data_IF_527279241062
#
_entry.id   IF_527279241062
#
_cell.length_a   1.000
_cell.length_b   1.000
_cell.length_c   1.000
_cell.angle_alpha   90.00
_cell.angle_beta   90.00
_cell.angle_gamma   90.00
#
_symmetry.space_group_name_H-M   'P 1'
#
loop_
_entity.id
_entity.type
_entity.pdbx_description
1 polymer ?
#
# COMPACT_ATOMS: atom_id res chain seq x y z
N UNK A 1 39.22 5.99 -11.39
CA UNK A 1 38.93 7.64 -10.86
C UNK A 1 37.50 7.74 -10.91
N UNK A 2 36.80 7.48 -9.65
CA UNK A 2 35.12 7.39 -9.66
C UNK A 2 34.79 8.83 -9.30
N UNK A 3 34.04 9.18 -9.97
CA UNK A 3 33.43 10.44 -10.34
C UNK A 3 32.02 10.36 -9.08
N UNK A 4 32.49 10.98 -7.97
CA UNK A 4 31.31 10.76 -6.74
C UNK A 4 29.79 12.10 -7.19
N UNK A 5 29.21 11.49 -7.91
CA UNK A 5 27.80 12.22 -8.18
C UNK A 5 27.01 11.39 -9.27
N UNK A 6 25.82 10.59 -8.49
CA UNK A 6 25.25 9.72 -9.42
C UNK A 6 24.51 10.41 -10.39
N UNK A 7 24.80 10.76 -11.40
CA UNK A 7 23.97 11.59 -12.41
C UNK A 7 23.62 10.15 -13.29
N UNK A 8 22.71 9.87 -13.95
CA UNK A 8 22.20 8.98 -15.42
C UNK A 8 22.93 9.55 -16.95
N UNK A 9 23.67 10.30 -17.12
CA UNK A 9 24.34 10.28 -18.70
C UNK A 9 23.96 9.95 -19.26
N UNK A 10 23.45 10.28 -20.21
CA UNK A 10 23.19 9.37 -21.28
C UNK A 10 24.31 8.60 -22.20
N UNK A 11 25.22 8.49 -22.00
CA UNK A 11 26.47 7.43 -22.19
C UNK A 11 25.99 6.23 -21.21
N UNK A 12 25.51 6.45 -20.40
CA UNK A 12 25.26 5.65 -19.28
C UNK A 12 24.05 4.45 -20.33
N UNK A 13 23.09 5.08 -20.11
CA UNK A 13 22.24 4.53 -20.75
C UNK A 13 22.22 3.88 -21.88
N UNK A 14 22.92 4.29 -22.56
CA UNK A 14 23.15 4.06 -24.02
C UNK A 14 24.18 2.71 -23.96
N UNK A 15 24.62 2.73 -23.23
CA UNK A 15 25.94 1.32 -22.91
C UNK A 15 25.49 0.25 -21.82
N UNK A 16 24.01 0.39 -21.61
CA UNK A 16 23.07 -0.45 -20.28
C UNK A 16 22.64 -1.85 -21.53
N UNK A 17 23.71 -2.56 -21.43
CA UNK A 17 23.13 -3.96 -21.68
C UNK A 17 21.85 -4.34 -21.09
N UNK A 18 21.04 -4.52 -22.04
CA UNK A 18 19.82 -5.27 -21.34
C UNK A 18 19.01 -6.72 -22.09
N UNK A 19 18.93 -7.10 -21.84
CA UNK A 19 18.44 -8.46 -22.21
C UNK A 19 16.84 -8.21 -22.90
N UNK A 20 16.41 -7.98 -24.22
CA UNK A 20 15.08 -7.65 -24.89
C UNK A 20 14.45 -8.79 -25.24
N UNK A 21 13.93 -9.42 -24.25
CA UNK A 21 12.41 -10.48 -24.46
C UNK A 21 11.91 -10.14 -25.86
N UNK A 22 11.51 -11.49 -26.57
CA UNK A 22 10.56 -11.51 -27.51
C UNK A 22 9.45 -10.69 -26.41
N UNK A 23 8.57 -9.78 -27.86
CA UNK A 23 7.26 -9.46 -27.10
C UNK A 23 6.51 -9.84 -26.15
N UNK A 24 5.73 -11.15 -26.83
CA UNK A 24 4.77 -12.36 -26.33
C UNK A 24 5.36 -12.19 -24.75
N UNK A 25 6.62 -12.84 -24.25
CA UNK A 25 7.52 -13.13 -23.05
C UNK A 25 7.70 -11.65 -22.37
N UNK A 26 7.99 -10.37 -22.92
CA UNK A 26 7.72 -9.48 -22.27
C UNK A 26 6.18 -8.64 -21.30
N UNK A 27 5.53 -9.28 -22.45
CA UNK A 27 3.91 -8.83 -22.17
C UNK A 27 3.29 -10.00 -21.03
N UNK A 28 3.74 -11.03 -21.06
CA UNK A 28 3.43 -12.30 -20.22
C UNK A 28 3.77 -12.02 -18.52
N UNK A 29 4.88 -11.63 -18.71
CA UNK A 29 5.98 -10.91 -17.58
C UNK A 29 5.35 -9.61 -17.02
N UNK A 30 5.08 -8.69 -17.46
CA UNK A 30 4.80 -7.95 -17.02
C UNK A 30 2.91 -7.35 -16.52
N UNK A 31 2.18 -8.52 -17.15
CA UNK A 31 1.31 -9.07 -16.84
C UNK A 31 1.02 -9.56 -15.66
N UNK A 32 1.88 -10.68 -15.41
CA UNK A 32 2.21 -11.07 -14.32
C UNK A 32 2.39 -9.87 -13.09
N UNK A 33 3.86 -9.36 -13.32
CA UNK A 33 4.02 -8.02 -12.75
C UNK A 33 3.19 -7.28 -12.13
N UNK A 34 2.04 -6.91 -13.05
CA UNK A 34 1.00 -5.50 -13.02
C UNK A 34 0.09 -6.40 -11.84
N UNK A 35 -0.20 -7.40 -12.00
CA UNK A 35 -1.18 -8.20 -11.06
C UNK A 35 -1.00 -8.10 -10.10
N UNK A 36 0.60 -8.22 -9.44
CA UNK A 36 0.71 -8.21 -7.83
C UNK A 36 0.71 -6.94 -7.70
N UNK A 37 1.20 -5.75 -8.40
CA UNK A 37 1.26 -4.58 -7.86
C UNK A 37 -0.14 -3.91 -7.96
N UNK A 38 -1.23 -4.23 -8.17
CA UNK A 38 -2.72 -3.92 -7.79
C UNK A 38 -2.67 -4.71 -6.41
N UNK A 39 -2.54 -5.83 -6.55
CA UNK A 39 -2.68 -6.50 -5.12
C UNK A 39 -2.07 -5.35 -4.26
N UNK A 40 -0.47 -5.06 -4.00
CA UNK A 40 0.02 -4.07 -3.53
C UNK A 40 -0.81 -2.94 -3.28
N UNK A 41 -1.08 -2.20 -3.58
CA UNK A 41 -2.01 -0.62 -4.18
C UNK A 41 -2.98 -0.93 -3.43
N UNK A 42 -4.40 -2.26 -3.64
CA UNK A 42 -5.13 -2.31 -2.74
C UNK A 42 -5.21 -2.29 -1.21
N UNK A 43 -3.77 -3.44 -0.85
CA UNK A 43 -3.55 -3.55 0.65
C UNK A 43 -2.73 -2.03 1.16
N UNK A 44 -2.20 -1.57 0.26
CA UNK A 44 -1.79 -0.20 0.67
C UNK A 44 -2.70 0.62 1.38
N UNK A 45 -3.91 0.53 0.53
CA UNK A 45 -4.87 1.64 0.37
C UNK A 45 -5.62 1.63 1.72
N UNK A 46 -5.90 -0.06 1.72
CA UNK A 46 -6.70 -0.39 3.27
C UNK A 46 -6.10 -0.26 4.17
N UNK A 47 -4.64 -0.50 4.23
CA UNK A 47 -4.08 0.25 5.26
C UNK A 47 -4.01 1.61 5.65
N UNK A 48 -4.10 2.22 4.66
CA UNK A 48 -3.90 3.65 4.68
C UNK A 48 -5.40 4.35 5.06
N UNK A 49 -6.50 3.54 4.78
CA UNK A 49 -7.89 3.71 5.44
C UNK A 49 -8.25 3.45 6.72
N UNK A 50 -7.55 2.43 6.85
CA UNK A 50 -7.76 1.70 8.40
C UNK A 50 -6.72 2.56 9.60
N UNK A 51 -5.45 2.95 9.02
CA UNK A 51 -4.80 4.27 10.28
C UNK A 51 -5.62 5.00 10.41
N UNK A 52 -6.07 5.63 8.97
CA UNK A 52 -6.92 6.98 9.30
C UNK A 52 -8.15 6.96 9.66
N UNK A 53 -9.11 5.60 10.10
CA UNK A 53 -9.94 5.34 10.35
C UNK A 53 -9.54 5.42 12.23
N UNK A 54 -8.81 4.80 12.24
CA UNK A 54 -7.99 4.26 13.51
C UNK A 54 -7.60 5.77 14.54
N UNK A 55 -6.70 6.54 13.82
CA UNK A 55 -6.53 8.31 14.11
C UNK A 55 -7.34 9.23 14.23
N UNK A 56 -8.74 8.67 13.62
CA UNK A 56 -10.14 9.67 13.57
C UNK A 56 -10.86 8.89 15.41
N UNK A 57 -11.02 7.82 15.15
CA UNK A 57 -11.84 7.00 16.45
C UNK A 57 -10.65 7.47 17.75
N UNK A 58 -9.19 7.47 17.79
CA UNK A 58 -8.54 8.12 18.72
C UNK A 58 -8.67 9.41 19.08
N UNK A 59 -8.58 10.26 18.14
CA UNK A 59 -8.79 11.66 18.32
C UNK A 59 -10.68 11.75 19.00
N UNK A 60 -11.64 11.35 18.41
CA UNK A 60 -12.91 11.06 19.57
C UNK A 60 -12.86 10.83 20.61
N UNK A 61 -11.94 9.63 20.89
CA UNK A 61 -11.43 9.20 22.47
C UNK A 61 -10.91 9.89 23.13
N UNK A 62 -9.74 11.04 22.56
CA UNK A 62 -9.38 11.59 23.48
C UNK A 62 -9.73 12.85 23.68
N UNK A 63 -10.72 14.02 22.78
CA UNK A 63 -11.47 14.61 22.69
C UNK A 63 -12.60 14.48 23.95
N UNK A 64 -12.85 12.82 24.12
CA UNK A 64 -14.16 13.01 24.76
C UNK A 64 -15.10 12.77 24.30
N UNK A 65 -15.24 13.05 22.63
CA UNK A 65 -16.73 12.90 21.81
C UNK A 65 -17.17 11.84 22.03
N UNK A 66 -16.38 10.53 22.01
CA UNK A 66 -17.03 9.31 22.28
C UNK A 66 -16.64 8.96 23.94
N UNK A 67 -17.25 8.25 24.39
CA UNK A 67 -17.07 7.71 25.80
C UNK A 67 -16.87 5.96 25.63
N UNK A 68 -15.79 5.70 26.23
CA UNK A 68 -15.65 4.02 26.21
C UNK A 68 -16.26 3.39 26.64
N UNK A 69 -17.07 3.62 27.65
CA UNK A 69 -18.47 3.30 27.69
C UNK A 69 -19.78 2.96 26.88
N UNK A 70 -19.47 4.20 25.97
CA UNK A 70 -20.52 3.57 24.89
C UNK A 70 -19.79 2.96 23.84
N UNK A 71 -18.33 3.32 23.08
CA UNK A 71 -18.08 2.21 22.42
C UNK A 71 -18.16 0.66 23.07
N UNK A 72 -18.46 0.17 24.05
CA UNK A 72 -18.11 -1.27 25.02
C UNK A 72 -19.50 -2.11 24.46
N UNK A 73 -20.42 -0.91 24.78
CA UNK A 73 -22.21 -1.24 24.26
C UNK A 73 -22.25 -1.16 22.92
N UNK A 74 -21.37 -0.85 22.03
CA UNK A 74 -21.63 -1.26 20.84
C UNK A 74 -21.12 -2.29 20.29
N UNK A 75 -19.97 -2.51 20.75
CA UNK A 75 -19.03 -4.01 20.11
C UNK A 75 -19.58 -5.14 20.81
N UNK A 76 -20.47 -5.16 22.56
CA UNK A 76 -21.22 -6.38 23.05
C UNK A 76 -22.33 -6.21 21.99
N UNK A 77 -23.07 -5.74 20.96
CA UNK A 77 -24.30 -5.99 20.72
C UNK A 77 -24.00 -6.90 18.97
N UNK A 78 -22.82 -6.71 18.74
CA UNK A 78 -22.48 -7.35 17.59
C UNK A 78 -22.15 -8.84 17.65
N UNK A 79 -21.95 -9.40 18.96
CA UNK A 79 -21.99 -11.04 19.45
C UNK A 79 -23.29 -11.37 19.45
N UNK A 80 -24.43 -10.78 19.08
CA UNK A 80 -25.62 -11.19 19.79
C UNK A 80 -26.62 -11.03 18.34
N UNK A 81 -26.08 -11.55 17.24
CA UNK A 81 -26.59 -11.64 15.94
C UNK A 81 -26.17 -12.94 15.07
N UNK A 82 -25.69 -14.01 15.83
CA UNK A 82 -25.73 -15.73 15.66
C UNK A 82 -26.21 -16.60 16.77
N UNK A 83 -27.60 -16.60 16.41
CA UNK A 83 -28.09 -17.45 17.53
C UNK A 83 -29.71 -17.60 16.80
#
# INVERSE_FOLDING_TARGET
MGTSTKYLTLGILQNLSILKPEYEEANEIGHALATIDRKVEFLESKKEKLEELFRTLLHQLMTGQVRTADLRGLLDGADKKSG
#
